data_IF_326258350372
#
_entry.id   IF_326258350372
#
_cell.length_a   1.000
_cell.length_b   1.000
_cell.length_c   1.000
_cell.angle_alpha   90.00
_cell.angle_beta   90.00
_cell.angle_gamma   90.00
#
_symmetry.space_group_name_H-M   'P 1'
#
loop_
_entity.id
_entity.type
_entity.pdbx_description
1 polymer ?
#
# COMPACT_ATOMS: atom_id res chain seq x y z
N UNK A 1 -19.01 -25.31 -20.40
CA UNK A 1 -18.98 -24.22 -19.62
C UNK A 1 -17.57 -24.34 -18.69
N UNK A 2 -16.45 -23.81 -19.32
CA UNK A 2 -15.42 -23.14 -19.05
C UNK A 2 -15.49 -22.75 -17.69
N UNK A 3 -15.36 -23.30 -15.96
CA UNK A 3 -14.91 -22.50 -15.16
C UNK A 3 -13.80 -22.07 -14.89
N UNK A 4 -13.50 -21.04 -14.90
CA UNK A 4 -12.18 -20.28 -15.35
C UNK A 4 -11.61 -20.50 -13.67
N UNK A 5 -10.68 -21.63 -13.64
CA UNK A 5 -10.09 -21.63 -11.93
C UNK A 5 -9.23 -20.45 -11.73
N UNK A 6 -10.23 -19.60 -10.76
CA UNK A 6 -10.15 -18.67 -9.91
C UNK A 6 -9.25 -18.70 -8.81
N UNK A 7 -8.46 -19.62 -9.16
CA UNK A 7 -7.50 -20.09 -7.96
C UNK A 7 -6.25 -20.19 -8.62
N UNK A 8 -5.54 -20.12 -8.58
CA UNK A 8 -3.80 -20.68 -8.49
C UNK A 8 -2.98 -21.10 -7.54
N UNK A 9 -2.76 -22.18 -7.83
CA UNK A 9 -1.81 -22.88 -6.71
C UNK A 9 -0.24 -22.08 -6.70
N UNK A 10 0.57 -21.43 -6.45
CA UNK A 10 1.62 -21.12 -6.74
C UNK A 10 2.63 -21.06 -5.42
N UNK A 11 3.91 -21.90 -5.30
CA UNK A 11 4.99 -21.45 -4.53
C UNK A 11 5.65 -20.40 -4.95
N UNK A 12 6.01 -19.70 -4.00
CA UNK A 12 6.50 -18.28 -3.79
C UNK A 12 7.66 -18.84 -2.67
N UNK A 13 8.91 -17.53 -2.90
CA UNK A 13 9.90 -17.38 -1.90
C UNK A 13 9.92 -16.25 -1.55
N UNK A 14 9.58 -16.13 -0.15
CA UNK A 14 9.62 -14.85 1.04
C UNK A 14 11.09 -14.03 0.79
N UNK A 15 10.64 -13.02 1.62
CA UNK A 15 11.90 -12.01 1.15
C UNK A 15 12.99 -12.97 2.63
N UNK A 16 12.98 -13.96 3.14
CA UNK A 16 13.70 -14.61 4.17
C UNK A 16 14.33 -15.40 3.37
N UNK A 17 13.80 -16.16 1.62
CA UNK A 17 14.28 -17.44 1.28
C UNK A 17 13.33 -18.41 1.06
N UNK A 18 12.39 -18.39 2.18
CA UNK A 18 11.43 -19.30 2.68
C UNK A 18 10.32 -19.88 1.34
N UNK A 19 10.24 -20.85 0.99
CA UNK A 19 9.02 -21.26 0.20
C UNK A 19 7.99 -21.67 1.27
N UNK A 20 6.82 -20.96 0.83
CA UNK A 20 5.42 -20.83 0.69
C UNK A 20 4.30 -21.18 -0.57
N UNK A 21 3.62 -22.41 -0.26
CA UNK A 21 2.49 -22.41 -0.42
C UNK A 21 1.19 -21.81 -0.49
N UNK A 22 0.66 -20.93 -1.85
CA UNK A 22 0.00 -20.02 -2.06
C UNK A 22 -1.42 -20.17 -3.01
N UNK A 23 -2.59 -20.71 -2.44
CA UNK A 23 -3.70 -20.32 -3.30
C UNK A 23 -4.24 -18.62 -3.24
N UNK A 24 -3.85 -18.64 -4.35
CA UNK A 24 -4.17 -17.28 -4.92
C UNK A 24 -5.26 -17.43 -5.36
N UNK A 25 -6.33 -16.79 -5.08
CA UNK A 25 -7.82 -16.24 -5.58
C UNK A 25 -7.64 -15.53 -7.11
N UNK A 26 -7.68 -15.58 -8.20
CA UNK A 26 -7.44 -14.47 -9.01
C UNK A 26 -9.20 -13.81 -8.93
N UNK A 27 -8.43 -12.33 -8.74
CA UNK A 27 -9.77 -11.45 -8.47
C UNK A 27 -10.54 -11.19 -9.91
N UNK A 28 -11.98 -10.94 -9.88
CA UNK A 28 -13.34 -10.73 -10.72
C UNK A 28 -12.87 -9.24 -11.16
N UNK A 29 -13.68 -9.16 -12.41
CA UNK A 29 -13.52 -7.54 -12.86
C UNK A 29 -14.12 -6.59 -11.87
N UNK A 30 -14.91 -6.66 -11.20
CA UNK A 30 -15.26 -5.96 -10.35
C UNK A 30 -14.42 -5.78 -8.98
N UNK A 31 -13.52 -6.97 -8.46
CA UNK A 31 -12.63 -7.15 -7.86
C UNK A 31 -11.37 -5.76 -8.43
N UNK A 32 -11.33 -6.22 -9.62
CA UNK A 32 -10.19 -5.72 -10.42
C UNK A 32 -10.31 -4.30 -10.49
N UNK A 33 -11.93 -3.58 -10.43
CA UNK A 33 -12.14 -2.30 -10.09
C UNK A 33 -11.69 -1.39 -8.58
N UNK A 34 -11.76 -2.39 -7.34
CA UNK A 34 -11.55 -1.86 -6.46
C UNK A 34 -10.14 -1.26 -6.21
N UNK A 35 -9.67 -1.64 -6.72
CA UNK A 35 -7.95 -1.27 -6.97
C UNK A 35 -7.67 -0.35 -7.92
N UNK A 36 -7.83 -0.58 -9.41
CA UNK A 36 -7.99 -0.21 -10.58
C UNK A 36 -8.99 0.99 -10.94
N UNK A 37 -9.40 1.59 -9.94
CA UNK A 37 -10.37 2.79 -10.44
C UNK A 37 -9.68 3.96 -9.78
N UNK A 38 -9.99 4.74 -10.08
CA UNK A 38 -10.16 6.49 -9.95
C UNK A 38 -10.91 7.35 -10.79
N UNK A 39 -11.86 8.53 -9.94
CA UNK A 39 -12.79 8.87 -10.60
C UNK A 39 -13.68 8.44 -11.41
N UNK A 40 -14.03 7.10 -10.79
CA UNK A 40 -14.84 6.55 -11.78
C UNK A 40 -14.27 5.52 -13.06
N UNK A 41 -12.94 6.14 -13.72
CA UNK A 41 -13.02 5.19 -14.67
C UNK A 41 -11.74 4.09 -14.46
N UNK A 42 -11.51 3.20 -15.00
CA UNK A 42 -10.18 2.06 -14.69
C UNK A 42 -8.89 2.94 -15.24
N UNK A 43 -8.03 2.75 -14.12
CA UNK A 43 -7.11 3.38 -14.13
C UNK A 43 -6.00 2.26 -14.12
N UNK A 44 -4.88 2.04 -14.64
CA UNK A 44 -3.87 1.32 -14.29
C UNK A 44 -3.05 1.82 -12.73
N UNK A 45 -2.63 0.90 -11.64
CA UNK A 45 -1.75 1.39 -11.07
C UNK A 45 -0.38 1.43 -11.29
N UNK A 46 -0.13 2.63 -11.44
CA UNK A 46 1.60 2.81 -11.87
C UNK A 46 2.18 2.88 -11.31
N UNK A 47 3.72 3.12 -10.98
CA UNK A 47 4.64 3.95 -10.39
C UNK A 47 4.86 5.04 -10.41
N UNK A 48 4.21 5.89 -9.24
CA UNK A 48 4.10 7.35 -9.45
C UNK A 48 5.69 8.49 -9.36
N UNK A 49 5.78 9.39 -10.33
CA UNK A 49 7.36 9.82 -10.21
C UNK A 49 8.08 10.20 -8.73
N UNK A 50 7.58 9.98 -7.60
CA UNK A 50 8.54 10.06 -6.50
C UNK A 50 8.94 8.27 -6.26
N UNK A 51 8.39 7.45 -6.53
CA UNK A 51 8.80 6.06 -6.55
C UNK A 51 10.13 5.94 -7.51
N UNK A 52 9.75 6.86 -8.76
CA UNK A 52 11.29 6.69 -9.94
C UNK A 52 12.00 7.91 -9.35
N UNK A 53 11.98 8.41 -8.91
CA UNK A 53 12.97 9.73 -8.24
C UNK A 53 13.94 8.89 -7.25
N UNK A 54 14.90 8.22 -7.85
CA UNK A 54 15.79 7.34 -6.97
C UNK A 54 17.12 7.30 -7.78
N UNK A 55 18.50 6.79 -7.81
CA UNK A 55 19.18 6.07 -8.37
C UNK A 55 19.13 4.51 -8.26
N UNK A 56 19.14 4.59 -9.91
CA UNK A 56 19.04 3.06 -10.74
C UNK A 56 20.20 2.52 -11.55
N UNK A 57 21.18 1.68 -10.94
CA UNK A 57 21.54 1.04 -12.10
C UNK A 57 21.60 0.67 -13.45
N UNK A 58 22.32 1.03 -13.79
CA UNK A 58 22.08 0.63 -15.44
C UNK A 58 23.06 0.63 -16.32
N UNK A 59 23.71 -1.40 -15.82
CA UNK A 59 24.82 -1.76 -15.75
C UNK A 59 26.19 -1.32 -15.24
N UNK A 60 27.22 -0.78 -15.60
CA UNK A 60 28.41 -0.15 -15.36
C UNK A 60 27.87 1.40 -14.50
N UNK A 61 26.87 1.80 -14.97
CA UNK A 61 26.78 2.88 -14.17
C UNK A 61 25.51 3.99 -13.89
N UNK A 62 25.14 4.03 -12.71
CA UNK A 62 24.38 4.36 -12.24
C UNK A 62 23.96 6.32 -12.05
N UNK A 63 22.51 6.29 -12.20
CA UNK A 63 21.76 7.77 -12.55
C UNK A 63 20.83 7.57 -12.16
N UNK A 64 19.96 8.90 -11.58
CA UNK A 64 18.27 9.01 -11.38
C UNK A 64 17.52 8.39 -12.49
N UNK A 65 16.82 7.67 -12.53
CA UNK A 65 15.96 7.11 -13.05
C UNK A 65 14.98 7.87 -13.75
N UNK A 66 14.26 9.21 -12.67
CA UNK A 66 13.86 10.21 -14.14
C UNK A 66 14.91 11.09 -15.11
N UNK A 67 15.98 11.44 -14.46
CA UNK A 67 17.19 11.83 -15.33
C UNK A 67 17.24 10.89 -16.61
N UNK A 68 17.01 9.84 -16.20
CA UNK A 68 17.75 9.28 -17.09
C UNK A 68 16.61 9.23 -18.26
N UNK A 69 15.33 9.08 -18.15
CA UNK A 69 13.90 8.86 -18.86
C UNK A 69 14.20 10.11 -19.43
N UNK A 70 14.49 11.32 -18.71
CA UNK A 70 14.34 12.43 -19.33
C UNK A 70 15.37 12.72 -20.95
N UNK A 71 16.81 12.15 -20.65
CA UNK A 71 17.42 11.97 -21.43
C UNK A 71 17.52 11.38 -22.53
N UNK A 72 16.21 10.35 -22.16
CA UNK A 72 15.95 9.50 -23.15
C UNK A 72 14.81 10.34 -24.36
N UNK A 73 14.04 11.26 -23.62
CA UNK A 73 13.13 11.90 -24.38
C UNK A 73 11.20 11.22 -23.92
N UNK A 74 11.97 10.47 -22.86
CA UNK A 74 10.59 9.36 -22.49
C UNK A 74 9.42 10.11 -21.89
N UNK A 75 9.78 11.29 -21.11
CA UNK A 75 9.37 12.08 -20.07
C UNK A 75 9.88 13.30 -20.25
N UNK A 76 8.69 14.47 -19.84
CA UNK A 76 9.39 15.78 -19.83
C UNK A 76 9.81 16.43 -18.50
N UNK A 77 10.13 17.61 -18.87
CA UNK A 77 11.11 18.18 -17.42
C UNK A 77 10.59 18.81 -16.36
N UNK A 78 9.27 18.31 -16.49
CA UNK A 78 8.37 18.67 -14.94
C UNK A 78 8.32 17.70 -14.16
N UNK A 79 9.24 16.41 -14.08
CA UNK A 79 9.11 15.82 -13.22
C UNK A 79 9.35 15.99 -11.96
N UNK A 80 9.60 17.21 -11.57
CA UNK A 80 10.45 17.83 -9.97
C UNK A 80 9.17 16.85 -9.16
N UNK A 81 9.27 16.11 -7.84
CA UNK A 81 9.19 16.11 -6.97
C UNK A 81 10.13 15.31 -6.24
N UNK A 82 9.79 15.15 -4.59
CA UNK A 82 10.76 14.58 -3.89
C UNK A 82 10.46 13.42 -3.80
N UNK A 83 11.34 12.78 -3.34
CA UNK A 83 12.17 10.99 -3.66
C UNK A 83 11.56 10.61 -2.57
N UNK A 84 10.76 9.26 -2.71
CA UNK A 84 10.54 8.82 -1.58
C UNK A 84 11.42 7.64 -0.73
N UNK A 85 11.37 7.20 0.09
CA UNK A 85 12.15 6.28 0.93
C UNK A 85 12.07 5.22 0.31
N UNK A 86 13.11 3.64 0.33
CA UNK A 86 12.70 2.97 0.46
C UNK A 86 12.57 2.06 1.87
N UNK A 87 11.04 1.63 2.30
CA UNK A 87 10.81 1.53 3.51
C UNK A 87 11.17 0.62 4.30
N UNK A 88 11.90 -0.68 3.47
CA UNK A 88 13.15 -1.13 4.05
C UNK A 88 14.64 -0.30 5.00
N UNK A 89 14.65 0.71 4.37
CA UNK A 89 16.32 1.06 4.32
C UNK A 89 15.76 1.48 6.18
N UNK A 90 16.64 1.16 7.03
CA UNK A 90 16.63 1.16 8.22
C UNK A 90 17.38 2.76 8.51
N UNK A 91 18.29 3.72 7.62
CA UNK A 91 18.86 4.80 7.86
C UNK A 91 17.88 6.16 7.33
N UNK A 92 17.00 5.66 7.65
CA UNK A 92 16.00 6.60 6.95
C UNK A 92 14.60 6.70 8.22
N UNK A 93 14.06 7.59 8.39
CA UNK A 93 13.12 7.71 9.74
C UNK A 93 11.82 7.38 9.16
N UNK A 94 11.28 6.72 10.77
CA UNK A 94 10.44 5.20 10.52
C UNK A 94 9.21 5.89 9.98
N UNK A 95 9.11 7.37 10.53
CA UNK A 95 7.96 7.66 9.67
C UNK A 95 7.55 7.89 8.06
N UNK A 96 8.88 8.46 7.56
CA UNK A 96 9.25 8.39 6.38
C UNK A 96 9.06 7.02 5.68
N UNK A 97 9.71 5.84 5.92
CA UNK A 97 9.59 4.26 5.88
C UNK A 97 7.74 3.97 5.75
N UNK A 98 7.14 3.76 7.22
CA UNK A 98 5.47 3.84 7.61
C UNK A 98 5.02 4.46 6.36
N UNK A 99 5.11 5.63 6.05
CA UNK A 99 4.52 6.58 5.07
C UNK A 99 4.49 6.23 3.58
N UNK A 100 6.10 5.93 3.68
CA UNK A 100 6.58 5.26 1.82
C UNK A 100 5.77 3.86 2.19
N UNK A 101 5.13 3.16 2.59
CA UNK A 101 5.25 2.07 2.60
C UNK A 101 3.48 1.64 2.28
N UNK A 102 2.82 2.61 3.53
CA UNK A 102 1.39 3.05 2.82
C UNK A 102 0.54 3.61 1.94
N UNK A 103 1.79 4.63 1.50
CA UNK A 103 0.91 5.36 0.07
C UNK A 103 0.85 4.17 -1.14
N UNK A 104 2.62 3.37 -1.32
CA UNK A 104 2.69 2.44 -2.12
C UNK A 104 1.60 1.69 -2.44
N UNK A 105 1.25 0.51 -1.13
CA UNK A 105 0.79 -0.27 -0.77
C UNK A 105 -0.89 -0.21 -0.47
N UNK A 106 -1.14 1.49 -0.33
CA UNK A 106 -2.96 1.92 0.70
C UNK A 106 -3.55 2.76 -0.26
N UNK A 107 -2.14 3.77 -0.51
CA UNK A 107 -2.99 5.44 -1.30
C UNK A 107 -3.39 5.56 -2.72
N UNK A 108 -3.22 4.40 -3.11
CA UNK A 108 -4.02 4.15 -4.88
C UNK A 108 -5.59 4.13 -4.63
N UNK A 109 -5.67 3.49 -3.36
CA UNK A 109 -7.22 3.62 -3.11
C UNK A 109 -7.80 4.19 -2.17
N UNK A 110 -6.74 4.29 -1.27
CA UNK A 110 -7.03 5.29 0.04
C UNK A 110 -6.31 6.70 -0.29
N UNK A 111 -6.96 7.56 -1.07
CA UNK A 111 -6.70 8.65 -1.42
C UNK A 111 -8.13 9.27 -2.30
N UNK A 112 -8.07 10.54 -2.52
CA UNK A 112 -9.55 11.34 -3.00
C UNK A 112 -9.82 11.12 -4.54
N UNK A 113 -11.19 10.77 -4.55
CA UNK A 113 -11.39 10.49 -6.06
C UNK A 113 -10.98 8.22 -5.75
N UNK A 114 -10.04 7.95 -4.64
CA UNK A 114 -9.65 6.52 -5.38
C UNK A 114 -10.89 5.86 -4.71
N UNK A 115 -11.16 4.53 -4.74
CA UNK A 115 -12.00 3.43 -4.56
C UNK A 115 -12.32 3.48 -3.25
N UNK A 116 -11.75 3.83 -1.99
CA UNK A 116 -12.09 4.05 -0.84
C UNK A 116 -11.87 5.62 -0.19
N UNK A 117 -12.47 6.61 -0.84
CA UNK A 117 -12.38 7.92 -1.18
C UNK A 117 -13.79 7.70 0.49
N UNK A 118 -14.67 7.30 0.22
CA UNK A 118 -15.90 7.45 1.15
C UNK A 118 -15.30 7.17 2.44
N UNK A 119 -14.38 6.81 2.59
CA UNK A 119 -13.74 5.98 4.05
C UNK A 119 -13.28 7.14 4.54
N UNK A 120 -12.77 8.47 3.96
CA UNK A 120 -12.05 9.64 4.23
C UNK A 120 -10.59 9.49 4.53
N UNK A 121 -10.39 8.23 4.54
CA UNK A 121 -8.89 7.90 4.93
C UNK A 121 -8.15 7.83 3.81
N UNK A 122 -6.91 8.70 3.91
CA UNK A 122 -6.12 9.26 3.13
C UNK A 122 -4.64 8.24 3.17
N UNK A 123 -3.89 8.04 2.71
CA UNK A 123 -2.62 7.19 3.28
C UNK A 123 -2.05 7.50 2.15
N UNK A 124 -1.76 8.45 1.10
CA UNK A 124 -1.13 9.04 0.26
C UNK A 124 0.51 9.99 0.75
N UNK A 125 1.58 9.65 0.11
CA UNK A 125 2.62 10.30 1.09
C UNK A 125 2.92 11.60 1.52
N UNK A 126 1.92 12.86 0.71
CA UNK A 126 1.72 14.15 1.07
C UNK A 126 0.74 14.59 2.17
N UNK A 127 -0.50 13.38 2.24
CA UNK A 127 -1.28 13.86 3.18
C UNK A 127 -0.94 14.09 4.79
N UNK A 128 -1.06 15.70 5.46
CA UNK A 128 -0.38 16.13 6.25
C UNK A 128 -1.28 15.92 7.52
N UNK A 129 -2.99 16.03 6.93
CA UNK A 129 -3.95 16.21 8.02
C UNK A 129 -4.39 14.92 8.67
N UNK A 130 -3.83 14.81 9.99
CA UNK A 130 -3.91 13.85 10.96
C UNK A 130 -5.15 12.82 11.07
N UNK A 131 -6.30 13.43 11.12
CA UNK A 131 -7.40 13.10 10.98
C UNK A 131 -7.80 12.12 9.44
N UNK A 132 -7.15 12.70 8.58
CA UNK A 132 -7.48 11.97 7.20
C UNK A 132 -6.45 10.44 7.27
N UNK A 133 -5.39 10.49 7.71
CA UNK A 133 -4.04 9.52 8.28
C UNK A 133 -4.53 8.46 8.81
N UNK A 134 -6.15 8.78 9.88
CA UNK A 134 -6.34 7.84 10.58
C UNK A 134 -6.34 7.97 12.07
N UNK A 135 -5.88 9.29 12.66
CA UNK A 135 -5.67 9.54 13.94
C UNK A 135 -6.97 9.68 14.46
N UNK A 136 -7.20 8.82 15.73
CA UNK A 136 -9.01 8.62 16.09
C UNK A 136 -9.68 8.90 14.99
N UNK A 137 -9.39 8.37 13.81
CA UNK A 137 -10.37 8.63 12.82
C UNK A 137 -11.80 7.35 13.16
N UNK A 138 -13.01 7.50 12.88
CA UNK A 138 -13.82 6.39 13.31
C UNK A 138 -14.11 5.76 11.89
N UNK A 139 -13.94 4.87 11.90
CA UNK A 139 -14.02 4.19 10.33
C UNK A 139 -15.84 4.61 10.20
N UNK A 140 -16.10 4.09 8.70
CA UNK A 140 -17.77 5.03 8.34
C UNK A 140 -18.26 3.71 8.28
N UNK A 141 -17.76 2.29 7.64
CA UNK A 141 -18.37 1.36 7.62
C UNK A 141 -17.22 0.01 7.18
N UNK A 142 -17.28 -0.49 8.30
CA UNK A 142 -16.18 -1.16 8.92
C UNK A 142 -16.88 -2.70 9.23
N UNK A 143 -18.13 -2.81 10.11
CA UNK A 143 -18.52 -4.27 10.50
C UNK A 143 -17.90 -5.23 11.21
N UNK A 144 -17.46 -6.35 11.13
CA UNK A 144 -16.95 -7.49 11.54
C UNK A 144 -15.59 -6.95 12.02
N UNK A 145 -15.27 -5.97 10.88
CA UNK A 145 -13.55 -5.97 10.36
C UNK A 145 -13.08 -4.81 11.42
N UNK A 146 -13.51 -4.03 12.17
CA UNK A 146 -13.18 -3.14 13.21
C UNK A 146 -12.75 -3.86 14.61
N UNK A 147 -13.16 -5.37 14.63
CA UNK A 147 -12.78 -6.04 16.27
C UNK A 147 -13.50 -5.25 17.10
N UNK A 148 -14.89 -4.45 17.30
CA UNK A 148 -15.14 -3.31 18.13
C UNK A 148 -13.99 -2.69 18.17
N UNK A 149 -12.88 -2.29 17.67
CA UNK A 149 -11.87 -1.26 18.01
C UNK A 149 -12.72 0.08 17.56
N UNK A 150 -12.17 1.38 17.77
CA UNK A 150 -13.14 2.33 17.94
C UNK A 150 -12.36 3.75 16.61
N UNK A 151 -11.19 3.59 16.62
CA UNK A 151 -10.39 4.30 15.64
C UNK A 151 -9.85 3.68 14.66
N UNK A 152 -9.37 4.24 13.47
CA UNK A 152 -8.11 3.64 12.66
C UNK A 152 -7.05 3.38 13.07
N UNK A 153 -6.41 4.44 13.70
CA UNK A 153 -5.53 4.69 14.19
C UNK A 153 -5.23 5.05 15.59
N UNK A 154 -4.64 4.61 16.40
CA UNK A 154 -4.68 5.32 18.20
C UNK A 154 -3.34 5.19 18.06
N UNK A 155 -2.58 6.68 18.08
CA UNK A 155 -1.44 6.74 18.78
C UNK A 155 -0.97 6.39 19.92
N UNK A 156 0.16 5.83 19.77
CA UNK A 156 0.74 4.57 20.64
C UNK A 156 0.21 3.69 21.22
N UNK A 157 -1.05 3.25 20.37
CA UNK A 157 -1.53 1.86 20.83
C UNK A 157 -1.91 0.98 19.01
N UNK A 158 -0.94 0.40 18.92
CA UNK A 158 -1.12 -0.67 17.74
C UNK A 158 -2.33 -1.44 17.98
N UNK A 159 -2.21 -2.05 18.70
CA UNK A 159 -3.08 -3.31 19.12
C UNK A 159 -4.70 -2.48 19.37
N UNK A 160 -4.91 -1.42 19.31
CA UNK A 160 -6.37 -0.83 19.53
C UNK A 160 -6.63 -0.20 18.30
N UNK A 161 -5.24 0.15 17.06
CA UNK A 161 -5.67 0.34 15.68
C UNK A 161 -6.19 -0.48 14.60
N UNK A 162 -7.00 -0.08 13.87
CA UNK A 162 -8.49 -0.83 13.29
C UNK A 162 -7.32 -1.18 11.86
N UNK A 163 -6.41 -0.73 11.42
CA UNK A 163 -5.37 -0.28 10.25
C UNK A 163 -4.60 -1.67 10.47
N UNK A 164 -4.00 -1.94 11.60
CA UNK A 164 -2.79 -2.66 11.77
C UNK A 164 -3.90 -4.27 12.15
N UNK A 165 -5.11 -4.11 12.63
CA UNK A 165 -5.31 -5.46 12.79
C UNK A 165 -6.23 -5.89 11.51
N UNK A 166 -6.38 -4.77 10.55
CA UNK A 166 -7.02 -5.19 9.06
C UNK A 166 -5.81 -5.83 8.31
N UNK A 167 -4.60 -5.46 8.75
CA UNK A 167 -3.19 -5.70 8.05
C UNK A 167 -2.84 -6.91 8.34
N UNK A 168 -3.05 -7.43 9.14
CA UNK A 168 -2.94 -8.79 10.18
C UNK A 168 -3.98 -9.77 9.66
N UNK A 169 -5.10 -9.83 9.67
CA UNK A 169 -5.73 -10.48 8.62
C UNK A 169 -5.92 -11.46 7.59
N UNK A 170 -5.90 -12.48 7.01
CA UNK A 170 -6.74 -13.20 5.94
C UNK A 170 -7.62 -13.20 5.78
N UNK A 171 -8.62 -12.86 6.89
CA UNK A 171 -10.01 -13.28 6.12
C UNK A 171 -10.60 -12.54 5.05
N UNK A 172 -11.60 -12.30 4.38
CA UNK A 172 -11.63 -11.98 3.37
C UNK A 172 -12.85 -10.63 3.54
N UNK A 173 -13.26 -10.63 4.56
CA UNK A 173 -14.33 -10.22 5.08
C UNK A 173 -13.73 -8.92 6.29
N UNK A 174 -12.37 -9.20 6.49
CA UNK A 174 -11.57 -8.49 7.45
C UNK A 174 -10.17 -7.64 6.82
N UNK A 175 -9.89 -8.31 6.11
CA UNK A 175 -8.33 -8.18 6.00
C UNK A 175 -8.01 -6.81 5.05
N UNK A 176 -7.41 -6.26 4.85
CA UNK A 176 -7.09 -4.89 3.75
C UNK A 176 -5.48 -5.07 3.28
N UNK A 177 -5.35 -5.03 1.83
CA UNK A 177 -6.37 -5.08 1.10
C UNK A 177 -7.46 -6.26 0.91
N UNK A 178 -8.21 -5.84 0.70
CA UNK A 178 -9.51 -6.56 0.42
C UNK A 178 -9.68 -7.97 -0.73
N UNK A 179 -8.89 -7.65 -1.45
CA UNK A 179 -8.66 -8.68 -2.57
C UNK A 179 -7.47 -8.66 -3.26
N UNK A 180 -6.52 -9.63 -4.02
CA UNK A 180 -5.40 -9.59 -4.77
C UNK A 180 -4.21 -9.71 -3.68
N UNK A 181 -4.33 -10.72 -2.61
CA UNK A 181 -3.58 -10.84 -1.37
C UNK A 181 -4.01 -12.38 -0.83
N UNK A 182 -2.98 -13.17 -0.13
CA UNK A 182 -3.17 -14.61 0.02
C UNK A 182 -2.23 -14.70 1.26
N UNK A 183 -1.57 -13.61 1.72
CA UNK A 183 -0.23 -13.61 2.59
C UNK A 183 0.00 -12.00 3.41
N UNK A 184 0.08 -12.98 4.35
CA UNK A 184 0.41 -11.28 5.51
C UNK A 184 2.19 -11.05 5.06
N UNK A 185 2.41 -9.74 4.82
CA UNK A 185 3.82 -9.14 5.15
C UNK A 185 4.23 -8.61 6.30
N UNK A 186 4.74 -9.76 6.97
CA UNK A 186 5.28 -9.53 8.54
C UNK A 186 6.13 -8.21 8.40
N UNK A 187 7.09 -7.80 7.64
CA UNK A 187 7.88 -6.78 7.98
C UNK A 187 7.10 -5.61 7.76
N UNK A 188 6.42 -5.34 6.78
CA UNK A 188 5.50 -4.44 7.10
C UNK A 188 4.31 -4.13 8.54
N UNK A 189 3.78 -5.14 8.60
CA UNK A 189 3.27 -5.10 10.15
C UNK A 189 3.76 -4.75 10.63
N UNK A 190 5.15 -5.28 11.42
CA UNK A 190 6.09 -4.74 12.21
C UNK A 190 6.29 -3.54 11.87
N UNK A 191 6.97 -3.27 10.34
CA UNK A 191 7.03 -1.56 10.72
C UNK A 191 5.84 -0.76 11.04
N UNK A 192 4.67 -1.24 10.85
CA UNK A 192 3.40 0.09 10.91
C UNK A 192 3.12 0.01 12.05
N UNK A 193 3.22 -1.21 12.82
CA UNK A 193 3.36 -1.50 14.08
C UNK A 193 4.45 -0.58 15.39
N UNK A 194 5.37 -0.58 15.18
CA UNK A 194 6.53 -0.18 15.30
C UNK A 194 6.24 1.67 15.53
N UNK A 195 5.40 2.11 13.89
CA UNK A 195 5.46 3.71 13.76
C UNK A 195 4.05 3.93 14.63
N UNK A 196 3.10 3.28 14.66
CA UNK A 196 2.22 3.62 15.51
C UNK A 196 2.29 3.66 16.70
N UNK A 197 3.45 2.99 17.43
CA UNK A 197 3.71 2.91 18.83
C UNK A 197 4.61 4.03 19.26
N UNK A 198 4.99 4.85 18.18
CA UNK A 198 5.91 6.07 17.90
C UNK A 198 5.30 7.54 17.85
N UNK A 199 4.09 7.48 17.58
CA UNK A 199 3.30 8.82 17.19
C UNK A 199 2.95 8.80 18.70
#
# INVERSE_FOLDING_TARGET
>A
HVMARRQRQMCIRDSNGDIQDVRYRVPNINQCKECHQANKEITPIGPKARNLNTIYAYGESSMNQLEKWHELGWIDNDYQTKSMVDWADQNTSLDNRARSYLDINCGHCHIEGGSADTSGLYLSFNEDRKINLGFYKKPVATGRASNNLKYSIVPGKPEESILLYRMQSLDPGIMMPESGRSLQHSEAIELVSKWIKNL
#
